data_IF_858292542384
#
_entry.id   IF_858292542384
#
_cell.length_a   1.000
_cell.length_b   1.000
_cell.length_c   1.000
_cell.angle_alpha   90.00
_cell.angle_beta   90.00
_cell.angle_gamma   90.00
#
_symmetry.space_group_name_H-M   'P 1'
#
loop_
_entity.id
_entity.type
_entity.pdbx_description
1 polymer ?
#
# COMPACT_ATOMS: atom_id res chain seq x y z
N UNK A 1 -4.08 27.47 -11.82
CA UNK A 1 -2.16 27.14 -11.06
C UNK A 1 -2.34 26.26 -9.92
N UNK A 2 -1.43 24.91 -10.19
CA UNK A 2 -1.49 24.20 -8.66
C UNK A 2 -0.20 24.45 -8.09
N UNK A 3 0.07 25.04 -6.98
CA UNK A 3 1.00 25.57 -6.34
C UNK A 3 1.96 24.37 -6.00
N UNK A 4 3.50 24.44 -5.76
CA UNK A 4 4.24 23.53 -5.39
C UNK A 4 4.08 22.91 -4.37
N UNK A 5 3.88 23.54 -3.35
CA UNK A 5 2.98 22.95 -1.76
C UNK A 5 1.91 21.98 -1.74
N UNK A 6 0.86 22.27 -3.12
CA UNK A 6 -0.28 20.86 -3.09
C UNK A 6 0.72 19.58 -3.98
N UNK A 7 1.61 19.71 -4.62
CA UNK A 7 2.17 18.89 -5.15
C UNK A 7 3.28 17.96 -3.79
N UNK A 8 3.79 18.57 -2.86
CA UNK A 8 4.23 18.16 -2.14
C UNK A 8 3.47 17.84 -1.34
N UNK A 9 2.76 18.18 -0.77
CA UNK A 9 1.33 17.72 0.11
C UNK A 9 1.23 16.43 -0.77
N UNK A 10 0.43 16.50 -1.45
CA UNK A 10 0.11 15.08 -2.32
C UNK A 10 0.95 13.86 -2.02
N UNK A 11 2.26 14.14 -2.55
CA UNK A 11 3.68 13.38 -2.95
C UNK A 11 4.05 12.63 -1.10
N UNK A 12 3.24 13.43 0.12
CA UNK A 12 3.65 13.29 1.51
C UNK A 12 2.46 12.20 1.77
N UNK A 13 1.90 12.54 1.04
CA UNK A 13 0.11 11.82 1.71
C UNK A 13 0.10 9.96 1.20
N UNK A 14 0.62 10.48 -0.26
CA UNK A 14 0.52 9.25 -0.77
C UNK A 14 1.88 8.07 -0.46
N UNK A 15 2.49 8.88 -0.44
CA UNK A 15 4.06 8.12 0.65
C UNK A 15 3.39 7.26 1.81
N UNK A 16 2.33 8.29 2.75
CA UNK A 16 1.92 7.59 3.61
C UNK A 16 1.24 6.28 3.51
N UNK A 17 0.55 6.80 2.65
CA UNK A 17 -0.80 5.58 2.46
C UNK A 17 -0.18 4.62 1.86
N UNK A 18 0.88 4.45 0.86
CA UNK A 18 1.58 3.04 0.75
C UNK A 18 2.43 2.47 2.02
N UNK A 19 2.82 3.72 2.69
CA UNK A 19 3.56 2.98 3.68
C UNK A 19 2.28 2.88 4.79
N UNK A 20 1.34 2.52 5.26
CA UNK A 20 0.04 2.03 5.73
C UNK A 20 -0.15 0.98 4.87
N UNK A 21 -0.51 0.72 3.50
CA UNK A 21 -0.96 -0.15 2.80
C UNK A 21 -0.12 -1.00 3.00
N UNK A 22 0.90 -1.43 3.07
CA UNK A 22 1.93 -2.25 3.20
C UNK A 22 1.99 -2.69 4.52
N UNK A 23 1.84 -2.10 5.73
CA UNK A 23 1.85 -2.00 6.82
C UNK A 23 0.65 -3.29 7.43
N UNK A 24 -0.84 -2.80 6.70
CA UNK A 24 -2.08 -3.80 6.73
C UNK A 24 -1.72 -4.78 5.91
N UNK A 25 -1.40 -4.73 5.00
CA UNK A 25 -0.98 -6.07 3.77
C UNK A 25 -0.38 -7.41 4.67
N UNK A 26 0.77 -6.92 6.04
CA UNK A 26 1.56 -7.52 6.39
C UNK A 26 0.81 -7.95 7.48
N UNK A 27 0.22 -7.13 8.62
CA UNK A 27 -1.24 -7.70 9.82
C UNK A 27 -1.86 -8.36 8.61
N UNK A 28 -2.76 -8.25 7.45
CA UNK A 28 -3.39 -9.01 7.01
C UNK A 28 -2.84 -10.22 6.63
N UNK A 29 -1.93 -10.81 5.71
CA UNK A 29 -0.80 -12.05 5.94
C UNK A 29 -0.65 -12.70 7.11
N UNK A 30 -0.46 -11.95 7.82
CA UNK A 30 -0.03 -12.26 9.23
C UNK A 30 -1.47 -13.27 10.19
N UNK A 31 -3.00 -12.24 10.09
CA UNK A 31 -3.92 -12.86 10.48
C UNK A 31 -4.37 -14.23 9.62
N UNK A 32 -4.08 -14.18 8.26
CA UNK A 32 -4.38 -15.05 7.64
C UNK A 32 -3.53 -16.91 7.72
N UNK A 33 -2.31 -15.95 7.93
CA UNK A 33 -1.44 -17.53 8.41
C UNK A 33 -1.76 -18.05 9.51
N UNK A 34 -2.07 -17.45 10.73
CA UNK A 34 -2.18 -17.86 12.24
C UNK A 34 -3.61 -18.11 11.75
N UNK A 35 -4.66 -18.68 11.09
CA UNK A 35 -5.74 -18.63 10.98
C UNK A 35 -5.74 -20.14 9.90
N UNK A 36 -4.41 -20.74 9.35
CA UNK A 36 -4.50 -21.65 8.49
C UNK A 36 -4.99 -21.71 7.70
N UNK A 37 -5.52 -20.71 6.63
CA UNK A 37 -6.32 -20.86 5.47
C UNK A 37 -6.10 -21.52 4.31
N UNK A 38 -6.14 -22.20 3.54
CA UNK A 38 -5.80 -22.58 2.45
C UNK A 38 -5.39 -22.36 1.05
N UNK A 39 -3.78 -22.42 0.84
CA UNK A 39 -3.44 -21.54 -0.35
C UNK A 39 -4.65 -21.11 -1.35
N UNK A 40 -5.02 -21.96 -2.07
CA UNK A 40 -5.99 -21.40 -3.06
C UNK A 40 -7.01 -19.90 -2.34
N UNK A 41 -7.01 -19.89 -1.24
CA UNK A 41 -8.03 -19.15 -0.26
C UNK A 41 -7.10 -18.01 -0.33
N UNK A 42 -5.85 -17.59 -0.10
CA UNK A 42 -5.25 -16.98 0.18
C UNK A 42 -5.10 -15.82 -1.20
N UNK A 43 -4.88 -16.82 -2.80
CA UNK A 43 -4.49 -16.19 -3.33
C UNK A 43 -6.03 -15.32 -3.89
N UNK A 44 -6.91 -15.55 -3.57
CA UNK A 44 -8.27 -14.74 -4.02
C UNK A 44 -7.74 -13.72 -2.82
N UNK A 45 -8.08 -13.56 -1.68
CA UNK A 45 -8.19 -12.37 -0.73
C UNK A 45 -7.04 -11.78 -1.02
N UNK A 46 -5.60 -12.29 -1.63
CA UNK A 46 -4.57 -11.19 -1.84
C UNK A 46 -5.17 -10.36 -3.28
N UNK A 47 -5.70 -11.24 -3.92
CA UNK A 47 -6.39 -10.55 -5.07
C UNK A 47 -7.41 -9.09 -4.29
N UNK A 48 -8.16 -9.82 -3.95
CA UNK A 48 -9.46 -9.11 -3.14
C UNK A 48 -8.55 -7.61 -2.14
N UNK A 49 -7.35 -7.92 -1.54
CA UNK A 49 -7.20 -6.91 -0.57
C UNK A 49 -6.47 -5.83 -2.02
N UNK A 50 -5.66 -6.22 -2.59
CA UNK A 50 -4.91 -5.46 -3.86
C UNK A 50 -5.77 -4.61 -3.99
N UNK A 51 -7.12 -5.12 -4.45
CA UNK A 51 -8.29 -4.10 -5.13
C UNK A 51 -8.69 -3.03 -4.42
N UNK A 52 -8.81 -3.61 -2.74
CA UNK A 52 -9.17 -2.65 -1.79
C UNK A 52 -8.43 -1.74 -1.81
N UNK A 53 -7.29 -1.84 -1.18
CA UNK A 53 -6.05 -0.96 -0.99
C UNK A 53 -6.16 0.36 -2.37
N UNK A 54 -6.33 -0.50 -3.25
CA UNK A 54 -5.87 0.45 -4.88
C UNK A 54 -7.37 1.02 -4.60
N UNK A 55 -8.26 0.92 -4.88
CA UNK A 55 -9.40 1.79 -4.42
C UNK A 55 -9.41 2.75 -3.62
N UNK A 56 -9.29 2.09 -2.05
CA UNK A 56 -8.66 3.39 -1.09
C UNK A 56 -7.83 4.09 -1.39
N UNK A 57 -6.92 4.14 -2.18
CA UNK A 57 -5.77 4.90 -2.58
C UNK A 57 -6.06 5.91 -3.46
N UNK A 58 -7.01 5.36 -5.09
CA UNK A 58 -7.65 6.24 -5.77
C UNK A 58 -9.04 7.11 -5.13
N UNK A 59 -9.51 6.64 -4.05
CA UNK A 59 -10.18 7.59 -3.69
C UNK A 59 -9.41 8.98 -2.98
N UNK A 60 -8.15 8.15 -2.08
CA UNK A 60 -7.67 9.21 -1.44
C UNK A 60 -7.19 9.93 -2.41
N UNK A 61 -6.86 9.57 -4.24
CA UNK A 61 -6.43 10.53 -4.73
C UNK A 61 -7.51 11.34 -5.46
N UNK A 62 -8.66 11.17 -5.48
CA UNK A 62 -9.74 12.20 -5.41
C UNK A 62 -10.01 13.23 -4.49
N UNK A 63 -10.01 12.69 -3.87
CA UNK A 63 -10.20 13.80 -2.35
C UNK A 63 -8.53 14.99 -2.14
N UNK A 64 -7.22 14.21 -2.56
CA UNK A 64 -6.32 15.14 -2.62
C UNK A 64 -5.99 15.89 -3.24
N UNK A 65 -5.55 15.49 -5.24
CA UNK A 65 -5.30 15.83 -6.18
C UNK A 65 -6.10 15.70 -7.24
N UNK A 66 -7.88 15.70 -6.99
CA UNK A 66 -9.03 15.61 -7.82
C UNK A 66 -8.50 14.49 -8.72
N UNK A 67 -8.18 13.11 -8.51
CA UNK A 67 -7.52 12.26 -9.18
C UNK A 67 -6.99 12.37 -10.17
N UNK A 68 -5.70 13.68 -10.22
CA UNK A 68 -4.68 13.44 -11.32
C UNK A 68 -3.57 12.73 -10.73
N UNK A 69 -3.42 11.54 -11.47
CA UNK A 69 -2.68 10.15 -11.72
C UNK A 69 -1.48 10.92 -11.90
N UNK A 70 -0.39 11.32 -11.56
CA UNK A 70 1.22 11.82 -11.58
C UNK A 70 1.85 10.50 -11.23
N UNK A 71 3.36 10.60 -12.13
CA UNK A 71 3.98 9.54 -12.06
C UNK A 71 4.99 9.93 -10.30
N UNK A 72 4.85 11.23 -10.39
CA UNK A 72 5.23 11.14 -8.68
C UNK A 72 4.63 10.17 -7.25
N UNK A 73 3.43 10.08 -7.61
CA UNK A 73 2.39 9.54 -6.78
C UNK A 73 2.72 8.34 -7.01
N UNK A 74 2.68 7.57 -8.07
CA UNK A 74 2.75 6.33 -8.15
C UNK A 74 4.16 5.78 -7.59
N UNK A 75 5.39 6.40 -7.84
CA UNK A 75 6.48 6.52 -6.87
C UNK A 75 6.37 6.78 -5.80
N UNK A 76 5.47 7.78 -4.94
CA UNK A 76 5.32 7.90 -3.79
C UNK A 76 4.86 6.49 -2.63
N UNK A 77 3.83 5.80 -2.95
CA UNK A 77 2.64 4.83 -3.01
C UNK A 77 3.90 3.35 -3.05
N UNK A 78 4.95 3.50 -4.00
CA UNK A 78 5.47 2.07 -3.99
C UNK A 78 6.82 2.32 -2.79
N UNK A 79 7.58 3.47 -2.82
CA UNK A 79 8.29 3.97 -1.84
C UNK A 79 7.85 3.54 -0.65
N UNK A 80 6.71 4.15 -0.53
CA UNK A 80 6.14 4.25 1.38
C UNK A 80 5.69 2.78 1.57
N UNK A 81 5.06 2.13 0.45
CA UNK A 81 5.00 0.44 1.07
C UNK A 81 6.61 -0.45 1.07
N UNK A 82 7.22 0.29 0.08
CA UNK A 82 8.92 -0.51 0.17
C UNK A 82 9.18 -0.22 1.48
N UNK A 83 9.11 1.16 2.35
CA UNK A 83 9.63 1.63 3.26
C UNK A 83 9.00 0.67 4.32
N UNK A 84 7.77 0.24 4.34
CA UNK A 84 6.80 -0.19 5.34
C UNK A 84 7.49 -1.64 5.33
N UNK A 85 7.56 -2.60 4.09
CA UNK A 85 8.16 -3.67 4.41
C UNK A 85 9.32 -3.80 5.29
N UNK A 86 10.64 -2.92 4.87
CA UNK A 86 12.13 -2.77 4.91
C UNK A 86 11.80 -3.21 6.51
N UNK A 87 11.07 -1.80 6.96
CA UNK A 87 11.29 -1.81 8.69
C UNK A 87 10.57 -2.52 9.40
N UNK A 88 9.84 -3.41 8.98
CA UNK A 88 9.23 -4.73 9.40
C UNK A 88 9.49 -5.87 9.21
N UNK A 89 10.66 -6.14 8.28
CA UNK A 89 11.10 -6.86 7.78
C UNK A 89 12.27 -7.52 8.68
N UNK A 90 12.38 -7.24 9.64
CA UNK A 90 13.92 -7.64 10.93
C UNK A 90 13.75 -8.55 11.91
N UNK A 91 12.25 -9.47 11.07
CA UNK A 91 12.12 -10.49 11.90
C UNK A 91 11.69 -11.60 11.28
N UNK A 92 11.49 -11.66 10.26
CA UNK A 92 11.15 -13.08 9.60
C UNK A 92 11.59 -13.10 8.26
N UNK A 93 13.22 -14.66 8.63
CA UNK A 93 13.31 -14.72 7.15
C UNK A 93 12.63 -15.40 6.58
N UNK A 94 12.74 -14.78 5.18
CA UNK A 94 12.70 -14.70 3.72
C UNK A 94 12.35 -16.20 3.74
N UNK A 95 11.22 -16.75 3.76
CA UNK A 95 10.61 -18.28 3.45
C UNK A 95 10.58 -18.29 1.72
N UNK A 96 10.59 -19.36 0.92
CA UNK A 96 9.85 -19.63 -0.25
C UNK A 96 8.81 -20.33 -0.14
N UNK A 97 8.07 -19.34 -1.25
CA UNK A 97 6.88 -20.46 -1.96
C UNK A 97 7.34 -21.28 -3.29
#
# INVERSE_FOLDING_TARGET
MIFLMDQIRSFFLMLLFGFFAGLFFRIYQSILHKWKIKRKVIHILDILFSILIGLAGFVLLIFINYGDLRFYIILAIIIGFSISILLFSSGKKTWPG
#
